data_IF_473746893804
#
_entry.id   IF_473746893804
#
_cell.length_a   1.000
_cell.length_b   1.000
_cell.length_c   1.000
_cell.angle_alpha   90.00
_cell.angle_beta   90.00
_cell.angle_gamma   90.00
#
_symmetry.space_group_name_H-M   'P 1'
#
loop_
_entity.id
_entity.type
_entity.pdbx_description
1 polymer ?
#
# COMPACT_ATOMS: atom_id res chain seq x y z
N UNK A 1 45.95 50.63 11.90
CA UNK A 1 45.46 52.26 11.84
C UNK A 1 44.84 52.86 10.34
N UNK A 2 43.45 52.78 9.87
CA UNK A 2 43.04 53.88 8.98
C UNK A 2 42.28 54.64 9.74
N UNK A 3 42.37 55.65 10.69
CA UNK A 3 41.29 56.25 11.53
C UNK A 3 41.61 57.77 10.11
N UNK A 4 42.55 57.98 9.54
CA UNK A 4 42.55 59.32 8.65
C UNK A 4 41.56 59.17 7.33
N UNK A 5 41.11 58.46 6.95
CA UNK A 5 39.65 58.86 6.01
C UNK A 5 38.55 58.84 6.39
N UNK A 6 38.29 59.50 7.89
CA UNK A 6 36.73 59.71 8.73
C UNK A 6 37.00 60.80 8.97
N UNK A 7 38.32 61.33 9.60
CA UNK A 7 38.53 62.83 9.57
C UNK A 7 38.61 63.58 8.38
N UNK A 8 38.92 63.38 7.30
CA UNK A 8 39.07 63.88 6.24
C UNK A 8 37.38 63.93 5.62
N UNK A 9 36.78 63.29 5.89
CA UNK A 9 35.40 63.55 5.74
C UNK A 9 34.35 64.18 5.77
N UNK A 10 34.38 65.09 7.14
CA UNK A 10 34.04 65.69 8.19
C UNK A 10 34.18 67.53 7.33
N UNK A 11 35.00 67.53 6.54
CA UNK A 11 35.55 69.30 6.46
C UNK A 11 35.30 69.49 4.77
N UNK A 12 34.18 69.05 4.34
CA UNK A 12 33.81 69.55 2.79
C UNK A 12 32.22 70.33 3.24
N UNK A 13 31.85 71.24 3.25
CA UNK A 13 30.67 72.16 3.93
C UNK A 13 29.87 72.24 1.80
N UNK A 14 28.94 71.81 2.87
CA UNK A 14 27.48 71.97 1.77
C UNK A 14 27.65 73.06 0.61
N UNK A 15 27.93 72.74 -0.18
CA UNK A 15 28.01 73.65 -1.63
C UNK A 15 27.14 72.77 -3.16
N UNK A 16 26.14 71.45 -2.40
CA UNK A 16 25.62 71.18 -3.33
C UNK A 16 24.34 71.93 -3.28
N UNK A 17 23.89 72.71 -2.89
CA UNK A 17 22.36 73.38 -3.36
C UNK A 17 22.13 74.37 -4.57
N UNK A 18 23.47 75.55 -3.83
CA UNK A 18 23.66 76.61 -5.09
C UNK A 18 24.31 76.38 -6.37
N UNK A 19 24.69 75.04 -6.96
CA UNK A 19 24.75 74.75 -8.15
C UNK A 19 23.79 74.04 -8.98
N UNK A 20 22.70 73.00 -8.28
CA UNK A 20 21.47 72.76 -8.54
C UNK A 20 20.47 73.80 -8.91
N UNK A 21 20.49 74.84 -7.69
CA UNK A 21 19.86 75.63 -8.17
C UNK A 21 20.04 76.82 -9.58
N UNK A 22 21.46 76.89 -9.67
CA UNK A 22 21.74 77.62 -10.79
C UNK A 22 21.82 77.22 -12.14
N UNK A 23 21.61 75.82 -11.76
CA UNK A 23 21.84 74.88 -13.26
C UNK A 23 19.84 74.96 -13.47
N UNK A 24 18.81 75.06 -12.65
CA UNK A 24 17.47 75.35 -12.98
C UNK A 24 16.88 76.76 -13.48
N UNK A 25 17.92 77.32 -12.97
CA UNK A 25 17.82 79.07 -13.27
C UNK A 25 18.30 79.31 -14.79
N UNK A 26 19.34 78.71 -15.49
CA UNK A 26 20.00 79.06 -16.35
C UNK A 26 19.28 78.46 -17.93
N UNK A 27 18.50 77.24 -17.54
CA UNK A 27 17.75 76.84 -18.24
C UNK A 27 16.35 77.53 -19.23
N UNK A 28 15.96 78.68 -17.46
CA UNK A 28 14.62 79.58 -17.99
C UNK A 28 15.59 80.62 -18.93
N UNK A 29 16.39 81.46 -18.52
CA UNK A 29 17.55 82.89 -19.40
C UNK A 29 17.72 82.05 -20.31
N UNK A 30 18.04 81.02 -21.28
CA UNK A 30 18.43 80.77 -22.46
C UNK A 30 17.25 80.68 -23.31
N UNK A 31 16.32 80.95 -22.81
CA UNK A 31 14.81 81.01 -23.98
C UNK A 31 14.50 82.67 -24.19
N UNK A 32 15.24 82.84 -23.11
CA UNK A 32 14.80 84.80 -23.35
C UNK A 32 15.98 85.36 -24.23
N UNK A 33 16.92 84.97 -23.93
CA UNK A 33 18.15 85.35 -25.19
C UNK A 33 18.13 85.12 -26.85
N UNK A 34 17.70 84.13 -27.06
CA UNK A 34 17.43 83.85 -28.49
C UNK A 34 16.84 84.50 -29.28
N UNK A 35 15.72 85.73 -28.31
CA UNK A 35 14.90 85.98 -28.72
C UNK A 35 14.97 87.62 -29.43
N UNK A 36 16.23 88.00 -28.52
CA UNK A 36 16.96 89.35 -28.91
C UNK A 36 18.09 89.35 -29.52
N UNK A 37 18.68 88.30 -30.40
CA UNK A 37 19.92 88.46 -31.12
C UNK A 37 19.15 88.66 -33.00
N UNK A 38 17.76 88.75 -33.13
CA UNK A 38 17.07 88.61 -34.57
C UNK A 38 17.23 89.96 -34.72
N UNK A 39 17.35 91.20 -34.01
CA UNK A 39 17.17 92.46 -34.87
C UNK A 39 18.44 93.13 -34.27
N UNK A 40 19.25 93.28 -35.43
CA UNK A 40 19.16 95.02 -36.55
C UNK A 40 19.48 95.61 -35.89
N UNK A 41 20.88 96.61 -36.42
CA UNK A 41 21.73 96.78 -37.46
C UNK A 41 22.37 97.62 -37.93
N UNK A 42 24.01 97.66 -37.95
CA UNK A 42 24.69 98.04 -38.91
C UNK A 42 24.92 100.10 -38.48
N UNK A 43 23.78 100.89 -38.48
CA UNK A 43 23.68 102.08 -37.92
C UNK A 43 24.58 102.59 -37.33
N UNK A 44 24.68 102.02 -36.13
CA UNK A 44 25.10 102.69 -34.68
C UNK A 44 26.74 102.35 -34.86
N UNK A 45 27.07 101.67 -35.42
CA UNK A 45 29.06 100.83 -35.97
C UNK A 45 29.50 102.44 -36.94
N UNK A 46 28.29 103.45 -37.68
CA UNK A 46 29.17 104.34 -38.39
C UNK A 46 29.71 105.36 -37.79
N UNK A 47 28.38 105.80 -36.62
CA UNK A 47 28.95 106.80 -35.73
C UNK A 47 30.18 107.35 -35.09
N UNK A 48 29.91 105.80 -34.68
CA UNK A 48 31.28 105.46 -33.12
C UNK A 48 33.24 105.92 -33.85
N UNK A 49 33.01 105.97 -35.37
CA UNK A 49 34.05 105.72 -36.00
C UNK A 49 35.16 107.10 -35.82
N UNK A 50 33.76 108.63 -35.26
CA UNK A 50 34.54 109.73 -35.37
C UNK A 50 34.60 110.36 -34.19
N UNK A 51 34.66 109.62 -32.36
CA UNK A 51 34.94 110.04 -31.72
C UNK A 51 35.65 108.77 -30.92
N UNK A 52 37.25 109.28 -30.93
CA UNK A 52 38.19 108.44 -30.58
C UNK A 52 38.15 107.38 -29.18
N UNK A 53 37.16 106.32 -28.94
CA UNK A 53 37.20 105.54 -28.23
C UNK A 53 37.43 104.20 -28.62
N UNK A 54 38.11 103.87 -29.28
CA UNK A 54 38.76 102.70 -30.36
C UNK A 54 40.00 101.73 -29.57
N UNK A 55 40.76 103.17 -28.83
CA UNK A 55 42.18 102.03 -27.98
C UNK A 55 41.21 101.85 -26.50
N UNK A 56 40.21 102.35 -25.88
CA UNK A 56 40.09 102.04 -24.44
C UNK A 56 39.40 100.78 -24.78
N UNK A 57 38.11 100.76 -25.96
CA UNK A 57 37.61 99.35 -26.19
C UNK A 57 38.91 98.05 -26.25
N UNK A 58 40.04 98.31 -27.08
CA UNK A 58 40.94 97.38 -27.46
C UNK A 58 41.67 97.00 -26.54
N UNK A 59 42.18 97.91 -25.43
CA UNK A 59 42.68 97.40 -24.15
C UNK A 59 41.73 96.82 -23.25
N UNK A 60 40.47 97.39 -23.59
CA UNK A 60 39.71 96.14 -22.33
C UNK A 60 38.91 95.21 -22.88
N UNK A 61 39.04 94.54 -24.27
CA UNK A 61 38.82 93.26 -25.00
C UNK A 61 40.17 92.42 -24.89
N UNK A 62 41.31 92.94 -24.91
CA UNK A 62 42.57 91.98 -24.83
C UNK A 62 42.48 91.96 -23.28
N UNK A 63 42.55 92.32 -22.43
CA UNK A 63 42.64 92.33 -21.01
C UNK A 63 41.32 90.84 -20.62
N UNK A 64 39.95 91.59 -20.94
CA UNK A 64 38.96 90.77 -21.03
C UNK A 64 39.33 89.22 -21.38
N UNK A 65 39.61 89.18 -22.89
CA UNK A 65 40.74 87.81 -23.30
C UNK A 65 41.59 86.95 -22.72
N UNK A 66 42.52 87.70 -21.88
CA UNK A 66 43.51 86.95 -21.47
C UNK A 66 43.04 86.13 -19.93
N UNK A 67 42.07 87.08 -19.33
CA UNK A 67 41.61 87.06 -17.88
C UNK A 67 40.28 85.77 -18.28
N UNK A 68 40.68 85.96 -19.38
CA UNK A 68 39.20 84.45 -19.74
C UNK A 68 40.19 83.45 -20.13
N UNK A 69 41.15 83.53 -20.79
CA UNK A 69 42.21 82.33 -21.19
C UNK A 69 42.37 81.94 -19.81
N UNK A 70 43.21 82.98 -19.14
CA UNK A 70 43.25 81.92 -17.94
C UNK A 70 42.45 81.40 -16.52
N UNK A 71 41.37 82.18 -16.82
CA UNK A 71 40.05 81.40 -15.66
C UNK A 71 39.88 79.91 -16.93
N UNK A 72 39.56 79.66 -18.21
CA UNK A 72 40.31 78.58 -18.88
C UNK A 72 41.26 77.45 -18.89
N UNK A 73 41.92 77.94 -18.65
CA UNK A 73 43.25 76.96 -18.44
C UNK A 73 43.04 76.67 -17.06
N UNK A 74 42.91 77.53 -15.99
CA UNK A 74 42.71 77.35 -14.32
C UNK A 74 41.37 76.24 -14.36
N UNK A 75 40.69 76.47 -15.17
CA UNK A 75 39.50 75.46 -15.07
C UNK A 75 39.27 74.26 -15.97
N UNK A 76 40.06 74.04 -17.01
CA UNK A 76 40.78 73.23 -17.70
C UNK A 76 41.51 72.09 -16.90
N UNK A 77 42.42 72.86 -16.02
CA UNK A 77 43.26 71.92 -15.00
C UNK A 77 42.80 71.66 -13.70
N UNK A 78 41.89 72.23 -13.25
CA UNK A 78 40.24 71.63 -12.15
C UNK A 78 39.64 70.72 -12.74
N UNK A 79 39.60 70.66 -14.17
CA UNK A 79 38.46 69.91 -14.75
C UNK A 79 39.36 68.53 -14.73
N UNK A 80 40.87 68.51 -15.12
CA UNK A 80 41.73 67.55 -15.69
C UNK A 80 42.33 66.56 -13.60
N UNK A 81 42.41 66.98 -12.84
CA UNK A 81 42.07 66.86 -11.72
C UNK A 81 40.86 66.25 -11.14
N UNK A 82 39.88 66.86 -11.55
CA UNK A 82 38.67 65.91 -11.32
C UNK A 82 38.20 64.68 -11.90
N UNK A 83 38.88 64.73 -12.93
CA UNK A 83 38.22 63.90 -13.98
C UNK A 83 39.15 62.54 -13.49
N UNK A 84 40.88 62.79 -12.56
CA UNK A 84 41.50 61.94 -12.46
C UNK A 84 40.45 61.26 -11.00
N UNK A 85 40.40 62.26 -10.34
CA UNK A 85 39.29 61.94 -8.55
C UNK A 85 38.41 60.86 -9.05
N UNK A 86 37.75 61.59 -9.62
CA UNK A 86 36.48 60.51 -10.44
C UNK A 86 37.22 59.01 -11.46
N UNK A 87 37.83 59.22 -11.74
CA UNK A 87 38.54 58.08 -12.49
C UNK A 87 38.91 57.00 -11.10
N UNK A 88 39.67 57.26 -9.98
CA UNK A 88 40.00 56.65 -8.71
C UNK A 88 38.75 56.38 -8.11
N UNK A 89 37.77 57.35 -8.02
CA UNK A 89 36.66 56.82 -7.22
C UNK A 89 35.86 55.54 -8.20
N UNK A 90 35.95 56.18 -9.51
CA UNK A 90 35.44 54.59 -10.32
C UNK A 90 36.23 53.66 -10.13
N UNK A 91 37.52 53.41 -10.31
CA UNK A 91 38.23 52.37 -9.96
C UNK A 91 37.79 51.98 -8.45
N UNK A 92 37.57 53.01 -7.45
CA UNK A 92 37.48 52.23 -6.06
C UNK A 92 35.97 51.13 -6.47
N UNK A 93 34.98 51.88 -6.88
CA UNK A 93 33.84 51.73 -6.69
C UNK A 93 33.87 50.19 -7.71
N UNK A 94 34.63 50.15 -9.15
CA UNK A 94 34.53 48.89 -9.28
C UNK A 94 35.28 47.75 -8.81
N UNK A 95 36.64 48.14 -7.91
CA UNK A 95 36.75 46.91 -6.99
C UNK A 95 35.95 46.56 -6.19
N UNK A 96 35.12 47.48 -5.32
CA UNK A 96 34.15 47.41 -4.45
C UNK A 96 32.81 46.26 -5.00
N UNK A 97 32.41 46.74 -5.93
CA UNK A 97 31.15 45.90 -6.58
C UNK A 97 32.12 44.72 -7.26
N UNK A 98 33.47 44.68 -7.60
CA UNK A 98 34.38 43.15 -7.75
C UNK A 98 34.49 42.20 -6.62
N UNK A 99 34.52 43.12 -5.66
CA UNK A 99 34.21 42.06 -4.08
C UNK A 99 33.16 42.14 -3.57
N UNK A 100 32.31 42.86 -3.79
CA UNK A 100 30.86 42.36 -3.48
C UNK A 100 30.34 41.41 -4.57
N UNK A 101 30.72 41.45 -6.11
CA UNK A 101 29.80 40.23 -6.46
C UNK A 101 30.92 39.18 -6.26
N UNK A 102 32.09 38.90 -5.97
CA UNK A 102 32.49 37.50 -5.31
C UNK A 102 32.13 37.14 -4.34
N UNK A 103 32.29 37.65 -3.48
CA UNK A 103 31.13 37.43 -2.26
C UNK A 103 29.97 37.12 -2.64
N UNK A 104 29.19 37.56 -2.92
CA UNK A 104 27.58 36.79 -3.50
C UNK A 104 28.00 35.91 -4.66
N UNK A 105 29.18 35.49 -5.39
CA UNK A 105 29.51 34.06 -6.13
C UNK A 105 29.71 33.08 -4.80
N UNK A 106 30.41 33.52 -4.01
CA UNK A 106 31.01 32.50 -2.96
C UNK A 106 30.00 32.29 -2.35
N UNK A 107 29.63 32.92 -1.61
CA UNK A 107 27.56 32.69 -0.58
C UNK A 107 27.21 31.61 -1.51
N UNK A 108 26.88 32.44 -2.82
CA UNK A 108 25.82 31.02 -3.43
C UNK A 108 26.00 29.69 -3.72
N UNK A 109 27.73 29.90 -3.84
CA UNK A 109 28.37 28.77 -4.23
C UNK A 109 28.27 27.59 -2.70
N UNK A 110 28.68 28.23 -1.59
CA UNK A 110 28.37 27.59 -0.34
C UNK A 110 27.38 26.90 -0.11
N UNK A 111 25.78 28.28 -0.69
CA UNK A 111 24.47 27.87 -0.40
C UNK A 111 24.27 26.49 -1.02
N UNK A 112 24.51 26.68 -2.14
CA UNK A 112 24.34 25.32 -3.43
C UNK A 112 25.22 23.81 -2.67
N UNK A 113 26.21 24.35 -2.25
CA UNK A 113 26.87 23.12 -1.77
C UNK A 113 26.10 22.54 -0.40
N UNK A 114 26.16 23.48 0.12
CA UNK A 114 25.18 22.87 1.51
C UNK A 114 23.70 22.34 1.16
N UNK A 115 23.05 23.03 0.09
CA UNK A 115 21.79 22.43 -0.59
C UNK A 115 21.76 20.62 -0.69
N UNK A 116 22.65 20.53 -1.57
CA UNK A 116 23.31 19.18 -2.09
C UNK A 116 23.79 18.62 -1.19
N UNK A 117 24.21 18.46 0.06
CA UNK A 117 24.98 18.30 1.09
C UNK A 117 23.40 17.69 2.08
N UNK A 118 22.59 18.53 1.61
CA UNK A 118 21.54 18.47 2.73
C UNK A 118 20.22 17.37 1.82
N UNK A 119 19.96 17.57 0.81
CA UNK A 119 20.10 16.78 -0.09
C UNK A 119 20.54 15.04 -0.04
N UNK A 120 21.72 15.05 -0.50
CA UNK A 120 22.26 14.14 -0.12
C UNK A 120 21.88 12.55 1.39
N UNK A 121 21.77 14.02 2.29
CA UNK A 121 21.15 13.17 4.29
C UNK A 121 19.42 12.96 3.91
N UNK A 122 18.74 13.54 3.37
CA UNK A 122 17.34 13.53 2.77
C UNK A 122 17.31 12.00 1.88
N UNK A 123 18.37 11.79 1.09
CA UNK A 123 18.24 10.60 -0.04
C UNK A 123 18.78 9.62 0.86
N UNK A 124 19.36 9.70 1.61
CA UNK A 124 20.20 8.67 2.49
C UNK A 124 18.81 8.61 3.91
N UNK A 125 18.45 9.44 4.38
CA UNK A 125 17.36 8.65 5.13
C UNK A 125 15.76 8.17 5.24
N UNK A 126 15.58 8.63 3.22
CA UNK A 126 14.59 8.05 2.29
C UNK A 126 14.78 6.32 2.00
N UNK A 127 15.82 6.87 1.89
CA UNK A 127 16.27 4.81 1.76
C UNK A 127 16.69 4.04 2.75
N UNK A 128 16.73 4.29 4.13
CA UNK A 128 16.86 3.97 5.05
C UNK A 128 15.63 3.53 5.98
N UNK A 129 14.48 4.47 5.17
CA UNK A 129 12.73 4.94 5.85
C UNK A 129 12.65 3.62 5.13
N UNK A 130 12.56 3.58 3.81
CA UNK A 130 12.05 2.24 2.46
C UNK A 130 12.42 0.81 3.27
N UNK A 131 13.83 0.46 3.45
CA UNK A 131 14.67 -0.38 3.95
C UNK A 131 13.70 -0.62 5.34
N UNK A 132 13.58 -0.16 6.35
CA UNK A 132 12.89 -0.25 7.37
C UNK A 132 11.16 -0.56 7.34
N UNK A 133 10.66 0.29 6.76
CA UNK A 133 9.36 -0.31 6.10
C UNK A 133 9.34 -1.54 5.45
N UNK A 134 9.87 -2.06 4.58
CA UNK A 134 9.93 -3.27 4.06
C UNK A 134 10.12 -4.58 5.05
N UNK A 135 11.02 -3.96 5.75
CA UNK A 135 11.93 -5.10 6.90
C UNK A 135 10.15 -5.04 7.98
N UNK A 136 9.67 -4.01 8.00
CA UNK A 136 8.11 -4.44 9.47
C UNK A 136 7.21 -4.78 8.46
N UNK A 137 6.92 -4.75 7.04
CA UNK A 137 5.84 -5.26 6.14
C UNK A 137 5.99 -6.60 6.43
N UNK A 138 7.63 -7.19 5.85
CA UNK A 138 7.87 -8.34 5.95
C UNK A 138 7.91 -9.41 7.36
N UNK A 139 8.17 -8.44 8.25
CA UNK A 139 7.77 -8.81 9.76
C UNK A 139 5.90 -9.29 10.34
N UNK A 140 5.58 -8.02 9.69
CA UNK A 140 4.23 -8.01 9.91
C UNK A 140 3.48 -9.14 8.88
N UNK A 141 3.77 -9.35 7.92
CA UNK A 141 3.05 -11.26 7.02
C UNK A 141 3.64 -11.99 7.61
N UNK A 142 4.85 -12.18 8.46
CA UNK A 142 4.73 -13.25 8.89
C UNK A 142 4.23 -13.58 10.32
N UNK A 143 3.84 -12.10 10.80
CA UNK A 143 3.41 -12.42 12.41
C UNK A 143 1.60 -12.77 12.00
N UNK A 144 0.86 -12.15 10.96
CA UNK A 144 -0.06 -12.57 10.55
C UNK A 144 -0.02 -13.74 10.31
N UNK A 145 0.32 -14.24 9.63
CA UNK A 145 0.54 -15.74 9.07
C UNK A 145 1.17 -16.79 10.39
N UNK A 146 1.27 -16.07 11.08
CA UNK A 146 1.60 -17.15 12.57
C UNK A 146 0.61 -17.16 13.13
N UNK A 147 -0.12 -15.74 13.07
CA UNK A 147 -1.65 -15.48 14.41
C UNK A 147 -2.47 -16.19 13.65
N UNK A 148 -2.68 -16.36 12.27
CA UNK A 148 -3.53 -17.55 11.44
C UNK A 148 -3.39 -18.69 11.87
N UNK A 149 -2.03 -19.09 12.13
CA UNK A 149 -1.70 -20.44 11.95
C UNK A 149 -1.81 -20.83 12.94
N UNK A 150 -1.69 -20.08 14.47
CA UNK A 150 -2.24 -20.40 16.28
C UNK A 150 -3.91 -20.44 16.22
N UNK A 151 -4.53 -19.28 15.44
CA UNK A 151 -6.05 -19.64 16.14
C UNK A 151 -6.45 -20.30 15.02
N UNK A 152 -6.52 -20.98 13.76
CA UNK A 152 -7.54 -22.11 13.44
C UNK A 152 -6.80 -23.69 14.10
N UNK A 153 -5.33 -23.44 14.40
CA UNK A 153 -4.98 -24.38 15.70
C UNK A 153 -6.02 -24.70 17.10
N UNK A 154 -6.12 -23.42 17.24
CA UNK A 154 -7.07 -23.73 18.74
C UNK A 154 -8.74 -23.73 18.43
N UNK A 155 -9.22 -23.58 17.17
CA UNK A 155 -10.16 -23.94 17.53
C UNK A 155 -10.52 -25.24 16.56
N UNK A 156 -9.43 -25.83 15.80
CA UNK A 156 -9.32 -27.17 15.66
C UNK A 156 -9.22 -27.76 16.73
N UNK A 157 -8.61 -27.44 17.96
CA UNK A 157 -8.33 -28.63 19.29
C UNK A 157 -9.90 -28.44 20.21
N UNK A 158 -10.78 -27.07 19.87
CA UNK A 158 -12.12 -26.54 20.62
C UNK A 158 -12.73 -27.40 19.99
N UNK A 159 -13.02 -27.37 18.87
CA UNK A 159 -13.66 -28.36 17.85
C UNK A 159 -13.86 -30.09 18.28
N UNK A 160 -12.55 -30.55 18.24
CA UNK A 160 -12.24 -31.66 18.36
C UNK A 160 -13.19 -32.12 19.97
N UNK A 161 -12.48 -31.19 20.95
CA UNK A 161 -13.28 -31.42 22.47
C UNK A 161 -14.16 -31.63 22.09
N UNK A 162 -15.28 -30.67 21.90
CA UNK A 162 -16.51 -30.53 21.72
C UNK A 162 -17.26 -31.63 20.90
N UNK A 163 -16.82 -32.05 19.75
CA UNK A 163 -17.25 -32.92 19.37
C UNK A 163 -17.12 -34.20 19.83
N UNK A 164 -16.17 -34.79 20.35
CA UNK A 164 -15.54 -36.01 21.36
C UNK A 164 -16.29 -35.80 22.58
N UNK A 165 -16.29 -34.72 23.54
CA UNK A 165 -17.32 -34.48 24.31
C UNK A 165 -18.50 -34.76 24.55
N UNK A 166 -19.54 -34.23 23.42
CA UNK A 166 -20.93 -34.37 23.18
C UNK A 166 -21.29 -36.25 22.81
N UNK A 167 -20.39 -36.68 22.14
CA UNK A 167 -20.39 -37.91 21.68
C UNK A 167 -19.80 -38.68 23.00
N UNK A 168 -19.09 -38.78 24.10
CA UNK A 168 -18.85 -39.00 25.22
C UNK A 168 -20.03 -39.02 25.90
N UNK A 169 -20.35 -37.93 26.20
CA UNK A 169 -21.68 -37.80 27.03
C UNK A 169 -23.00 -38.19 26.33
N UNK A 170 -23.18 -38.99 25.17
CA UNK A 170 -24.19 -39.43 24.64
C UNK A 170 -25.29 -38.20 24.27
N UNK A 171 -24.67 -37.65 23.57
CA UNK A 171 -25.12 -36.24 22.92
C UNK A 171 -25.57 -36.41 21.29
N UNK A 172 -24.31 -37.01 21.25
CA UNK A 172 -24.53 -36.59 19.64
C UNK A 172 -24.66 -38.81 19.46
N UNK A 173 -25.16 -38.71 17.87
CA UNK A 173 -25.30 -40.43 17.30
C UNK A 173 -25.88 -41.23 17.94
N UNK A 174 -27.21 -41.10 20.08
CA UNK A 174 -27.36 -41.60 20.71
C UNK A 174 -27.80 -42.75 19.69
N UNK A 175 -27.63 -44.22 19.99
CA UNK A 175 -29.13 -45.21 19.41
C UNK A 175 -28.92 -45.16 17.85
N UNK A 176 -27.49 -45.04 17.81
CA UNK A 176 -27.21 -45.52 16.18
C UNK A 176 -26.34 -46.73 16.72
N UNK A 177 -25.99 -47.85 15.57
CA UNK A 177 -24.61 -48.76 15.85
C UNK A 177 -23.67 -48.23 16.06
N UNK A 178 -22.45 -48.88 17.23
CA UNK A 178 -21.65 -48.67 17.30
C UNK A 178 -20.47 -47.93 16.00
N UNK A 179 -20.72 -48.93 15.10
CA UNK A 179 -19.50 -48.81 13.83
C UNK A 179 -19.81 -47.29 13.06
N UNK A 180 -21.47 -46.99 13.35
CA UNK A 180 -21.97 -46.40 12.29
C UNK A 180 -21.85 -44.44 13.46
N UNK A 181 -21.73 -44.93 14.35
CA UNK A 181 -21.35 -43.25 15.19
C UNK A 181 -19.69 -43.10 15.19
N UNK A 182 -19.00 -44.31 14.77
CA UNK A 182 -17.10 -43.86 14.82
C UNK A 182 -17.60 -43.27 13.61
N UNK A 183 -17.64 -43.81 12.41
CA UNK A 183 -17.60 -43.22 10.61
C UNK A 183 -18.17 -41.58 10.92
N UNK A 184 -19.85 -41.28 11.46
CA UNK A 184 -19.87 -39.77 11.78
C UNK A 184 -19.44 -39.35 12.41
N UNK A 185 -19.00 -39.50 13.61
CA UNK A 185 -17.48 -38.87 14.35
C UNK A 185 -16.43 -38.54 13.81
N UNK A 186 -16.01 -39.60 12.65
CA UNK A 186 -15.18 -39.44 12.29
C UNK A 186 -15.25 -37.86 11.29
N UNK A 187 -16.26 -38.29 10.34
CA UNK A 187 -16.29 -37.29 9.15
C UNK A 187 -16.51 -36.21 9.74
N UNK A 188 -17.32 -35.73 10.62
CA UNK A 188 -17.39 -34.71 11.47
C UNK A 188 -16.38 -34.06 11.53
N UNK A 189 -15.05 -34.73 12.44
CA UNK A 189 -14.04 -34.27 12.76
C UNK A 189 -12.88 -33.79 11.38
N UNK A 190 -13.05 -34.70 10.88
CA UNK A 190 -12.52 -34.37 9.40
C UNK A 190 -12.50 -33.41 8.60
N UNK A 191 -14.34 -33.01 8.76
CA UNK A 191 -15.06 -32.03 7.58
C UNK A 191 -14.34 -30.62 8.27
N UNK A 192 -14.42 -30.29 9.69
CA UNK A 192 -14.54 -29.44 10.25
C UNK A 192 -13.26 -28.79 10.57
N UNK A 193 -13.21 -27.77 11.92
CA UNK A 193 -11.78 -27.02 11.85
C UNK A 193 -10.53 -28.13 12.11
N UNK A 194 -10.41 -29.37 12.83
CA UNK A 194 -9.32 -30.09 13.17
C UNK A 194 -8.48 -30.39 11.58
N UNK A 195 -9.53 -31.24 10.84
CA UNK A 195 -9.38 -31.76 9.46
C UNK A 195 -8.85 -30.62 8.17
N UNK A 196 -9.32 -29.30 8.34
CA UNK A 196 -9.07 -27.83 7.66
C UNK A 196 -7.42 -27.68 8.20
N UNK A 197 -7.22 -27.80 9.33
CA UNK A 197 -5.89 -27.60 10.10
C UNK A 197 -5.17 -28.77 9.79
N UNK A 198 -5.48 -29.88 9.28
CA UNK A 198 -4.67 -31.05 9.05
C UNK A 198 -4.30 -30.46 7.43
N UNK A 199 -5.02 -30.16 7.03
CA UNK A 199 -5.36 -30.12 5.37
C UNK A 199 -4.08 -28.77 5.37
N UNK A 200 -3.82 -27.83 6.06
CA UNK A 200 -3.41 -27.07 5.71
C UNK A 200 -1.64 -27.13 6.12
N UNK A 201 -1.80 -27.78 7.37
CA UNK A 201 -0.16 -28.35 8.32
C UNK A 201 0.48 -29.18 7.49
N UNK A 202 -0.36 -30.04 6.46
CA UNK A 202 -0.23 -31.40 5.70
C UNK A 202 0.08 -32.39 7.15
N UNK A 203 0.21 -31.93 8.12
CA UNK A 203 -0.22 -33.16 9.29
C UNK A 203 -1.10 -33.85 9.82
N UNK A 204 -1.31 -34.94 10.01
CA UNK A 204 -2.58 -35.76 10.51
C UNK A 204 -2.68 -35.90 12.13
N UNK A 205 -2.15 -35.26 12.57
CA UNK A 205 -2.00 -34.93 13.89
C UNK A 205 -3.69 -35.17 15.01
N UNK A 206 -4.60 -35.02 14.24
CA UNK A 206 -5.69 -35.16 14.93
C UNK A 206 -6.51 -36.30 15.18
N UNK A 207 -6.31 -37.45 13.63
CA UNK A 207 -6.34 -38.61 13.45
C UNK A 207 -5.82 -39.72 14.77
N UNK A 208 -4.81 -39.45 15.46
CA UNK A 208 -4.40 -40.44 16.08
C UNK A 208 -5.04 -39.59 17.55
N UNK A 209 -5.30 -38.44 18.20
CA UNK A 209 -6.07 -38.18 19.11
C UNK A 209 -7.87 -38.69 18.99
N UNK A 210 -8.31 -38.40 17.78
CA UNK A 210 -9.41 -39.33 17.74
C UNK A 210 -9.28 -40.57 18.02
N UNK A 211 -8.54 -41.50 17.24
CA UNK A 211 -8.33 -43.02 17.81
C UNK A 211 -8.46 -42.95 19.49
N UNK A 212 -7.25 -42.35 19.89
CA UNK A 212 -6.98 -42.92 20.86
C UNK A 212 -8.57 -42.24 21.99
N UNK A 213 -9.22 -40.92 21.63
CA UNK A 213 -10.65 -40.36 22.20
C UNK A 213 -11.71 -41.59 21.99
N UNK A 214 -11.84 -42.29 20.82
CA UNK A 214 -13.10 -42.92 20.56
C UNK A 214 -12.66 -44.68 21.26
N UNK A 215 -11.03 -45.22 21.48
CA UNK A 215 -10.88 -45.75 22.24
C UNK A 215 -11.05 -46.11 23.50
N UNK A 216 -10.67 -44.60 24.24
CA UNK A 216 -10.53 -44.77 25.77
C UNK A 216 -11.97 -44.61 26.50
N UNK A 217 -13.04 -44.22 25.42
CA UNK A 217 -14.27 -44.51 26.63
C UNK A 217 -15.35 -45.11 25.81
N UNK A 218 -15.23 -45.90 27.38
CA UNK A 218 -16.13 -47.02 27.48
C UNK A 218 -17.55 -46.58 27.00
N UNK A 219 -18.15 -47.37 26.28
CA UNK A 219 -19.50 -47.35 25.72
C UNK A 219 -20.20 -49.06 26.15
N UNK A 220 -21.25 -49.19 26.32
CA UNK A 220 -21.71 -50.52 26.74
C UNK A 220 -21.79 -51.49 25.14
N UNK A 221 -22.22 -50.52 24.19
CA UNK A 221 -21.69 -51.08 22.67
C UNK A 221 -20.30 -50.88 22.15
N UNK A 222 -19.42 -50.73 22.58
CA UNK A 222 -18.29 -51.34 22.12
C UNK A 222 -17.36 -52.46 22.38
N UNK A 223 -17.41 -53.23 21.13
CA UNK A 223 -17.37 -54.53 20.78
C UNK A 223 -15.74 -55.06 21.52
N UNK A 224 -16.05 -55.88 22.72
CA UNK A 224 -15.38 -56.77 22.97
C UNK A 224 -14.08 -57.60 22.82
N UNK A 225 -13.22 -57.40 22.11
CA UNK A 225 -12.29 -58.24 21.68
C UNK A 225 -12.38 -58.51 19.67
N UNK A 226 -12.53 -59.74 19.15
CA UNK A 226 -12.34 -59.90 17.56
C UNK A 226 -13.68 -59.74 17.17
N UNK A 227 -14.22 -58.76 16.11
CA UNK A 227 -15.65 -58.90 15.51
C UNK A 227 -15.38 -59.36 14.06
N UNK A 228 -16.55 -59.51 13.18
CA UNK A 228 -16.51 -59.05 11.99
C UNK A 228 -17.65 -57.83 11.61
N UNK A 229 -17.45 -56.57 11.22
CA UNK A 229 -17.89 -55.48 10.72
C UNK A 229 -19.59 -55.54 10.27
N UNK A 230 -19.85 -57.35 9.56
CA UNK A 230 -20.95 -56.88 8.91
C UNK A 230 -21.48 -57.66 10.17
N UNK A 231 -21.15 -58.85 11.25
CA UNK A 231 -22.00 -59.22 12.30
C UNK A 231 -22.19 -57.66 13.48
N UNK A 232 -21.29 -56.70 13.48
CA UNK A 232 -21.35 -55.65 14.09
C UNK A 232 -22.88 -54.56 13.76
N UNK A 233 -22.66 -54.96 12.51
CA UNK A 233 -23.46 -53.93 12.41
C UNK A 233 -25.03 -54.37 12.08
N UNK A 234 -25.13 -55.44 11.59
CA UNK A 234 -26.36 -56.49 11.96
C UNK A 234 -27.42 -56.69 13.36
N UNK A 235 -26.24 -56.68 14.13
CA UNK A 235 -26.88 -56.50 15.79
C UNK A 235 -27.48 -55.40 15.91
N UNK A 236 -26.65 -54.02 15.83
CA UNK A 236 -26.21 -52.20 16.05
C UNK A 236 -28.23 -52.48 15.57
N UNK A 237 -27.81 -52.69 14.20
CA UNK A 237 -29.10 -52.29 12.73
C UNK A 237 -30.70 -52.53 13.15
N UNK A 238 -30.53 -54.20 13.55
CA UNK A 238 -31.26 -55.13 13.84
C UNK A 238 -31.91 -53.93 14.98
N UNK A 239 -31.77 -53.92 16.27
CA UNK A 239 -31.81 -53.29 17.39
C UNK A 239 -32.41 -51.28 17.29
N UNK A 240 -32.27 -50.82 16.25
CA UNK A 240 -31.96 -49.19 15.98
C UNK A 240 -33.76 -48.99 15.50
N UNK A 241 -34.51 -47.83 15.87
CA UNK A 241 -34.93 -47.83 15.11
C UNK A 241 -35.10 -47.11 13.39
N UNK A 242 -35.88 -47.50 12.15
CA UNK A 242 -35.84 -47.66 11.24
C UNK A 242 -35.79 -46.29 10.36
N UNK A 243 -36.25 -45.37 11.47
CA UNK A 243 -36.51 -43.76 10.93
C UNK A 243 -34.71 -43.25 11.56
N UNK A 244 -33.80 -43.61 12.24
CA UNK A 244 -32.69 -43.34 12.36
C UNK A 244 -31.51 -43.74 11.35
N UNK A 245 -31.94 -45.14 11.07
CA UNK A 245 -31.38 -45.58 9.85
C UNK A 245 -31.18 -44.94 8.83
N UNK A 246 -32.47 -44.29 8.60
CA UNK A 246 -32.98 -43.85 6.97
C UNK A 246 -31.93 -42.51 7.19
N UNK A 247 -31.99 -41.61 8.49
CA UNK A 247 -31.35 -40.83 8.48
C UNK A 247 -30.24 -40.63 8.65
N UNK A 248 -29.15 -41.84 9.71
CA UNK A 248 -27.76 -41.97 8.87
C UNK A 248 -27.65 -42.24 7.98
N UNK A 249 -28.59 -42.90 7.23
CA UNK A 249 -27.88 -42.98 5.40
C UNK A 249 -27.98 -42.00 4.85
N UNK A 250 -28.91 -41.31 4.92
CA UNK A 250 -29.11 -39.83 4.29
C UNK A 250 -27.66 -38.90 4.16
N UNK A 251 -27.68 -38.86 5.80
CA UNK A 251 -26.51 -38.49 6.07
C UNK A 251 -24.98 -38.59 5.90
N UNK A 252 -24.70 -40.08 5.45
CA UNK A 252 -23.37 -40.57 4.86
C UNK A 252 -23.33 -40.70 3.54
N UNK A 253 -24.58 -39.99 2.71
CA UNK A 253 -24.83 -40.18 1.62
C UNK A 253 -25.13 -40.84 0.68
N UNK A 254 -25.93 -41.94 1.13
CA UNK A 254 -26.76 -42.64 0.54
C UNK A 254 -27.84 -42.45 -0.58
N UNK A 255 -27.69 -42.82 -1.78
CA UNK A 255 -28.83 -42.52 -2.64
C UNK A 255 -28.57 -41.11 -3.40
N UNK A 256 -27.30 -40.74 -2.66
CA UNK A 256 -27.07 -39.54 -3.61
C UNK A 256 -26.54 -40.11 -5.07
N UNK A 257 -26.41 -38.87 -5.68
CA UNK A 257 -25.71 -39.32 -7.42
C UNK A 257 -24.01 -39.05 -7.01
N UNK A 258 -23.26 -40.46 -7.81
CA UNK A 258 -22.00 -40.01 -7.32
C UNK A 258 -20.98 -39.03 -7.71
N UNK A 259 -21.46 -37.87 -8.46
CA UNK A 259 -20.99 -36.27 -8.17
C UNK A 259 -21.56 -35.48 -6.97
N UNK A 260 -22.66 -36.10 -6.25
CA UNK A 260 -23.37 -34.83 -4.93
C UNK A 260 -22.54 -36.10 -3.68
N UNK A 261 -22.22 -37.75 -3.88
CA UNK A 261 -21.58 -38.40 -3.04
C UNK A 261 -20.29 -37.71 -2.36
N UNK A 262 -20.15 -37.62 -1.15
CA UNK A 262 -19.41 -37.64 0.22
C UNK A 262 -18.00 -39.07 -1.00
N UNK A 263 -17.09 -37.96 -0.88
CA UNK A 263 -15.90 -39.58 -1.20
C UNK A 263 -15.88 -40.52 0.06
N UNK A 264 -16.76 -41.96 0.24
CA UNK A 264 -16.39 -42.20 1.20
C UNK A 264 -15.40 -43.41 0.32
N UNK A 265 -14.25 -44.13 2.10
CA UNK A 265 -13.66 -45.04 1.24
C UNK A 265 -14.77 -46.78 1.86
N UNK A 266 -14.05 -47.71 1.99
CA UNK A 266 -14.97 -48.63 1.66
C UNK A 266 -15.86 -49.28 3.16
N UNK A 267 -14.88 -48.24 4.20
CA UNK A 267 -15.41 -48.98 5.41
C UNK A 267 -16.69 -47.87 5.92
N UNK A 268 -17.07 -46.88 5.10
CA UNK A 268 -17.83 -45.91 5.69
C UNK A 268 -18.54 -46.16 4.61
N UNK A 269 -18.40 -46.69 2.99
CA UNK A 269 -19.58 -46.47 2.33
C UNK A 269 -20.42 -48.45 2.41
N UNK A 270 -19.56 -49.49 3.35
CA UNK A 270 -20.63 -50.21 4.27
C UNK A 270 -21.10 -50.09 5.07
N UNK A 271 -20.78 -49.12 5.64
CA UNK A 271 -21.84 -48.49 6.86
C UNK A 271 -23.26 -48.18 6.23
N UNK A 272 -22.82 -47.01 5.52
CA UNK A 272 -23.48 -45.92 4.42
C UNK A 272 -24.78 -47.01 4.06
N UNK A 273 -24.52 -47.98 3.40
CA UNK A 273 -25.43 -48.89 2.41
C UNK A 273 -25.92 -49.92 3.34
N UNK A 274 -25.06 -50.41 4.24
CA UNK A 274 -25.88 -51.34 5.14
C UNK A 274 -27.12 -50.97 5.74
N UNK A 275 -27.06 -49.59 6.54
CA UNK A 275 -27.91 -48.78 7.18
C UNK A 275 -29.17 -48.20 6.14
N UNK A 276 -28.70 -48.27 4.77
CA UNK A 276 -29.60 -48.13 3.75
C UNK A 276 -30.64 -48.87 3.21
N UNK A 277 -29.68 -50.50 3.40
CA UNK A 277 -30.40 -51.88 3.32
C UNK A 277 -31.41 -52.60 4.32
N UNK A 278 -30.90 -51.69 5.72
CA UNK A 278 -31.65 -51.91 7.07
C UNK A 278 -32.61 -51.08 6.76
N UNK A 279 -32.96 -49.64 6.33
CA UNK A 279 -34.17 -48.84 6.34
C UNK A 279 -35.08 -49.72 5.56
N UNK A 280 -34.88 -50.07 4.94
CA UNK A 280 -36.35 -50.81 3.55
C UNK A 280 -37.36 -51.84 4.54
N UNK A 281 -38.46 -51.08 4.06
CA UNK A 281 -39.40 -52.00 4.42
C UNK A 281 -38.98 -53.29 4.00
N UNK A 282 -39.80 -54.60 5.42
CA UNK A 282 -39.05 -56.22 5.04
C UNK A 282 -39.42 -56.45 3.88
N UNK A 283 -40.30 -56.34 3.20
CA UNK A 283 -40.59 -57.08 1.86
C UNK A 283 -39.27 -56.57 1.18
N UNK A 284 -38.92 -55.31 0.82
CA UNK A 284 -37.62 -55.07 0.05
C UNK A 284 -36.45 -54.75 0.74
N UNK A 285 -36.38 -55.33 1.68
CA UNK A 285 -35.39 -55.66 2.51
C UNK A 285 -34.81 -57.31 2.15
N UNK A 286 -33.51 -57.06 2.01
CA UNK A 286 -32.53 -58.39 1.61
C UNK A 286 -32.90 -59.42 2.66
N UNK A 287 -32.34 -60.54 2.63
CA UNK A 287 -32.19 -61.58 3.63
C UNK A 287 -31.13 -61.29 4.80
N UNK A 288 -30.34 -60.63 4.13
CA UNK A 288 -28.69 -60.25 4.89
C UNK A 288 -28.32 -59.01 4.43
N UNK A 289 -28.76 -57.99 4.80
CA UNK A 289 -28.25 -56.75 4.22
C UNK A 289 -27.09 -56.19 4.30
N UNK A 290 -26.46 -56.40 6.03
CA UNK A 290 -24.99 -55.66 5.67
C UNK A 290 -23.90 -56.89 4.85
N UNK A 291 -24.02 -58.06 4.72
CA UNK A 291 -23.44 -59.04 3.71
C UNK A 291 -23.59 -58.44 2.43
N UNK A 292 -24.52 -58.23 2.16
CA UNK A 292 -25.58 -57.67 0.64
C UNK A 292 -24.64 -56.29 0.43
N UNK A 293 -24.88 -55.63 1.46
CA UNK A 293 -23.67 -53.97 1.52
C UNK A 293 -22.42 -54.54 1.31
N UNK A 294 -21.76 -55.18 1.87
CA UNK A 294 -20.21 -55.37 1.64
C UNK A 294 -19.85 -55.96 0.01
N UNK A 295 -20.88 -56.76 -0.07
CA UNK A 295 -20.60 -57.45 -1.52
C UNK A 295 -20.89 -56.53 -2.57
N UNK A 296 -21.53 -55.06 -2.34
CA UNK A 296 -22.05 -54.26 -3.45
C UNK A 296 -20.76 -53.64 -3.34
N UNK A 297 -20.17 -52.86 -2.04
CA UNK A 297 -19.14 -51.84 -2.07
C UNK A 297 -18.17 -52.65 -2.56
N UNK A 298 -17.59 -54.11 -2.34
CA UNK A 298 -16.80 -54.60 -2.86
C UNK A 298 -16.36 -54.51 -4.10
N UNK A 299 -17.29 -54.33 -5.31
CA UNK A 299 -18.04 -54.52 -6.38
C UNK A 299 -17.42 -53.33 -6.82
N UNK A 300 -17.74 -52.16 -6.13
CA UNK A 300 -17.23 -50.74 -6.30
C UNK A 300 -16.20 -50.41 -6.46
N UNK A 301 -15.47 -50.37 -5.03
CA UNK A 301 -13.98 -50.23 -4.64
C UNK A 301 -12.91 -51.54 -4.68
N UNK A 302 -13.16 -52.45 -5.29
CA UNK A 302 -12.15 -53.80 -5.83
C UNK A 302 -12.25 -54.59 -4.34
N UNK A 303 -11.15 -54.96 -4.70
CA UNK A 303 -10.80 -56.18 -3.33
C UNK A 303 -10.57 -55.59 -2.28
N UNK A 304 -11.48 -55.31 -1.12
CA UNK A 304 -11.44 -55.38 0.05
C UNK A 304 -12.06 -56.42 0.71
N UNK A 305 -11.29 -57.00 2.05
CA UNK A 305 -12.08 -57.65 2.69
C UNK A 305 -12.36 -57.25 4.15
N UNK A 306 -13.87 -56.61 4.64
CA UNK A 306 -13.67 -56.43 6.32
C UNK A 306 -13.14 -58.11 6.80
N UNK A 307 -11.87 -57.42 7.30
CA UNK A 307 -11.48 -58.93 7.74
C UNK A 307 -11.58 -58.84 9.20
N UNK A 308 -12.29 -59.88 9.95
CA UNK A 308 -12.34 -60.00 11.82
C UNK A 308 -10.97 -59.00 12.25
N UNK A 309 -11.26 -58.04 12.61
CA UNK A 309 -10.39 -56.95 13.37
C UNK A 309 -10.68 -56.40 14.79
N UNK A 310 -10.00 -55.69 15.24
CA UNK A 310 -10.33 -55.53 16.57
C UNK A 310 -10.95 -53.86 16.64
N UNK A 311 -11.31 -53.34 17.69
CA UNK A 311 -12.33 -52.09 18.17
C UNK A 311 -10.66 -51.33 17.32
N UNK A 312 -9.85 -50.78 17.76
CA UNK A 312 -8.62 -50.33 17.35
C UNK A 312 -8.27 -50.25 15.91
N UNK A 313 -8.21 -51.27 15.68
CA UNK A 313 -7.69 -51.33 14.03
C UNK A 313 -9.01 -51.15 13.28
N UNK A 314 -10.62 -51.03 13.61
CA UNK A 314 -11.65 -50.44 12.81
C UNK A 314 -11.14 -49.14 13.17
N UNK A 315 -11.26 -48.45 13.68
CA UNK A 315 -11.41 -46.91 14.50
C UNK A 315 -10.27 -46.30 13.93
N UNK A 316 -9.04 -47.06 13.95
CA UNK A 316 -7.70 -46.19 13.10
C UNK A 316 -7.93 -45.89 11.20
N UNK A 317 -8.92 -47.34 10.89
CA UNK A 317 -8.88 -47.25 9.35
C UNK A 317 -10.18 -46.30 9.06
N UNK A 318 -11.24 -46.05 10.00
CA UNK A 318 -12.51 -45.52 9.51
C UNK A 318 -11.94 -43.69 9.52
N UNK A 319 -11.19 -43.69 10.60
CA UNK A 319 -10.54 -42.15 10.93
C UNK A 319 -9.51 -41.90 9.88
N UNK A 320 -8.67 -42.69 9.45
CA UNK A 320 -7.79 -42.48 8.33
C UNK A 320 -8.58 -42.10 7.02
N UNK A 321 -9.56 -42.84 6.94
CA UNK A 321 -10.87 -43.23 5.64
C UNK A 321 -10.85 -41.59 5.58
N UNK A 322 -11.81 -41.15 6.67
CA UNK A 322 -12.52 -40.08 6.86
C UNK A 322 -11.62 -38.83 6.55
N UNK A 323 -10.27 -39.03 7.52
CA UNK A 323 -9.32 -37.75 6.66
C UNK A 323 -9.16 -37.40 5.66
N UNK A 324 -8.41 -38.87 4.42
CA UNK A 324 -8.45 -38.79 3.89
C UNK A 324 -9.57 -38.29 2.43
N UNK A 325 -11.09 -38.71 2.67
CA UNK A 325 -12.53 -38.29 2.51
C UNK A 325 -12.29 -36.98 2.41
N UNK A 326 -12.20 -36.25 3.17
CA UNK A 326 -12.45 -34.45 3.60
C UNK A 326 -11.04 -33.86 2.99
N UNK A 327 -9.73 -34.28 2.86
CA UNK A 327 -8.50 -33.76 2.10
C UNK A 327 -9.26 -34.24 0.50
N UNK A 328 -9.48 -35.28 -0.08
CA UNK A 328 -9.76 -35.04 -1.41
C UNK A 328 -10.98 -33.88 -1.84
N UNK A 329 -12.10 -33.74 -0.71
CA UNK A 329 -13.07 -32.91 -1.12
C UNK A 329 -12.22 -31.00 -0.67
N UNK A 330 -11.53 -30.88 0.37
CA UNK A 330 -11.04 -29.53 -0.02
C UNK A 330 -9.66 -29.51 -0.79
N UNK A 331 -9.10 -30.56 -1.68
CA UNK A 331 -8.42 -30.28 -3.04
C UNK A 331 -9.21 -30.27 -4.14
N UNK A 332 -10.60 -31.08 -3.88
CA UNK A 332 -11.21 -30.74 -5.10
C UNK A 332 -12.09 -29.03 -4.43
N UNK A 333 -12.16 -28.87 -3.85
CA UNK A 333 -12.43 -27.30 -3.56
C UNK A 333 -12.05 -26.28 -4.18
N UNK A 334 -10.75 -26.23 -3.59
CA UNK A 334 -9.17 -25.66 -4.24
C UNK A 334 -9.09 -25.27 -5.24
N UNK A 335 -9.09 -26.32 -5.94
CA UNK A 335 -8.58 -26.31 -7.57
C UNK A 335 -10.15 -25.55 -8.26
N UNK A 336 -11.49 -25.64 -7.81
CA UNK A 336 -12.51 -25.40 -8.44
C UNK A 336 -12.38 -23.63 -8.17
N UNK A 337 -12.06 -23.13 -6.79
CA UNK A 337 -11.61 -21.68 -6.49
C UNK A 337 -10.21 -20.98 -7.39
N UNK A 338 -9.58 -21.88 -8.32
CA UNK A 338 -8.37 -21.47 -9.11
C UNK A 338 -8.65 -21.75 -10.67
N UNK A 339 -10.29 -22.15 -10.57
CA UNK A 339 -10.52 -22.08 -12.17
C UNK A 339 -10.95 -20.76 -12.72
N UNK A 340 -10.44 -20.36 -13.90
CA UNK A 340 -11.35 -19.51 -14.39
C UNK A 340 -12.45 -19.14 -14.19
N UNK A 341 -13.25 -18.33 -13.95
CA UNK A 341 -14.73 -18.05 -13.87
C UNK A 341 -15.29 -17.81 -14.91
N UNK A 342 -16.03 -18.54 -15.85
CA UNK A 342 -17.02 -18.64 -16.71
C UNK A 342 -17.32 -17.51 -16.88
N UNK A 343 -16.94 -17.40 -18.61
CA UNK A 343 -16.66 -15.85 -19.08
C UNK A 343 -18.19 -15.68 -19.51
N UNK A 344 -19.00 -16.61 -18.49
CA UNK A 344 -21.13 -16.12 -18.61
C UNK A 344 -20.92 -15.40 -17.45
N UNK A 345 -19.96 -15.53 -16.45
CA UNK A 345 -20.27 -14.35 -15.43
C UNK A 345 -19.14 -13.29 -15.63
N UNK A 346 -18.67 -13.19 -16.64
CA UNK A 346 -18.02 -11.53 -16.53
C UNK A 346 -18.92 -10.77 -16.48
N UNK A 347 -18.96 -9.50 -15.53
CA UNK A 347 -19.87 -8.30 -15.81
C UNK A 347 -19.35 -7.90 -16.82
N UNK A 348 -20.89 -7.66 -18.26
CA UNK A 348 -20.43 -7.66 -19.44
C UNK A 348 -19.66 -6.16 -19.24
N UNK A 349 -19.38 -5.45 -20.08
CA UNK A 349 -19.16 -3.65 -19.69
C UNK A 349 -20.33 -3.12 -19.37
N UNK A 350 -20.68 -2.43 -18.48
CA UNK A 350 -21.47 -1.76 -18.42
C UNK A 350 -21.36 -0.51 -19.24
N UNK A 351 -22.00 -0.15 -20.04
CA UNK A 351 -22.16 0.84 -20.83
C UNK A 351 -23.01 1.35 -19.66
N UNK A 352 -22.34 2.63 -19.61
CA UNK A 352 -22.67 4.01 -18.85
C UNK A 352 -23.59 4.83 -19.87
N UNK A 353 -24.48 4.58 -19.53
CA UNK A 353 -26.05 5.76 -19.48
C UNK A 353 -26.00 6.53 -18.23
N UNK A 354 -25.27 7.58 -18.40
CA UNK A 354 -25.94 8.69 -17.81
C UNK A 354 -27.18 8.95 -17.84
N UNK A 355 -27.63 9.79 -16.84
CA UNK A 355 -28.95 9.97 -16.06
C UNK A 355 -29.96 11.59 -17.25
N UNK A 356 -30.77 10.39 -17.93
CA UNK A 356 -32.09 10.70 -18.63
C UNK A 356 -32.95 11.00 -17.76
N UNK A 357 -33.21 12.41 -17.15
CA UNK A 357 -34.58 13.34 -17.40
C UNK A 357 -35.63 12.48 -16.53
N UNK A 358 -36.00 12.99 -15.43
CA UNK A 358 -37.31 13.47 -14.71
C UNK A 358 -38.78 13.68 -15.84
N UNK A 359 -39.74 12.96 -15.90
CA UNK A 359 -40.91 14.07 -15.61
C UNK A 359 -41.83 13.45 -14.70
N UNK A 360 -41.79 14.70 -14.06
CA UNK A 360 -43.65 15.08 -13.66
C UNK A 360 -44.68 14.38 -12.92
N UNK A 361 -45.08 14.58 -11.81
CA UNK A 361 -46.14 14.46 -11.14
C UNK A 361 -47.40 14.40 -11.71
N UNK A 362 -48.27 13.51 -11.76
CA UNK A 362 -49.91 13.62 -12.32
C UNK A 362 -50.11 12.65 -11.43
N UNK A 363 -51.46 12.39 -10.60
CA UNK A 363 -52.57 13.86 -9.85
C UNK A 363 -53.12 12.66 -9.40
#
# INVERSE_FOLDING_TARGET
MPDDLRSLALDVPLLTDRVLLELANSMVVAEDLTTYRREQSFSGTLLARIVGRERQRELLTTRALVDGQRSLVHWATELSGQSRISDLALARVAECLGETRRRVEEASGQSAARLSELADVVARIAEACEIRFTEAESRLAALEEHQAATELGLEAEHALAISVGRWTAGQSYNGLPWPVQVVLLSAEVAAGPAGAHSFRTGRDAYVERLVHAVLNVARPDTPQGRFTLTDLLDEGCATTAPDRLRLAAEILGSGLAPSLAPPAGPLSAVAATAVELWALPGGARPPRPTETAAALVRRRHGWWTPRTGTARHFVERVVTEQAAAARTLRERAARAGTGPVPAAYAPGPGGSRGPGTTPAARA
#
